data_IF_391047194148
#
_entry.id   IF_391047194148
#
_cell.length_a   1.000
_cell.length_b   1.000
_cell.length_c   1.000
_cell.angle_alpha   90.00
_cell.angle_beta   90.00
_cell.angle_gamma   90.00
#
_symmetry.space_group_name_H-M   'P 1'
#
loop_
_entity.id
_entity.type
_entity.pdbx_description
1 polymer ?
#
# COMPACT_ATOMS: atom_id res chain seq x y z
N UNK A 1 1.93 -4.19 14.89
CA UNK A 1 1.49 -6.11 14.58
C UNK A 1 0.74 -5.96 13.15
N UNK A 2 -0.10 -4.72 12.65
CA UNK A 2 -0.66 -4.84 11.48
C UNK A 2 0.06 -5.29 10.72
N UNK A 3 1.32 -5.13 9.81
CA UNK A 3 1.97 -5.50 9.36
C UNK A 3 2.09 -7.44 9.07
N UNK A 4 2.88 -7.84 10.48
CA UNK A 4 2.77 -9.38 10.77
C UNK A 4 1.58 -9.87 10.49
N UNK A 5 0.20 -9.12 10.79
CA UNK A 5 -0.82 -9.85 10.66
C UNK A 5 -0.78 -10.36 8.86
N UNK A 6 -0.71 -9.30 8.72
CA UNK A 6 -0.71 -9.08 7.16
C UNK A 6 -0.24 -10.11 6.39
N UNK A 7 1.35 -10.07 7.16
CA UNK A 7 2.26 -11.16 6.02
C UNK A 7 1.80 -12.80 6.72
N UNK A 8 1.34 -13.10 7.93
CA UNK A 8 0.58 -13.96 8.09
C UNK A 8 -0.75 -14.47 7.40
N UNK A 9 -1.50 -13.89 6.98
CA UNK A 9 -2.60 -13.86 6.08
C UNK A 9 -1.75 -14.22 4.92
N UNK A 10 -1.19 -13.65 4.29
CA UNK A 10 -0.57 -13.57 3.03
C UNK A 10 0.03 -14.63 2.97
N UNK A 11 0.68 -16.04 3.99
CA UNK A 11 1.42 -17.02 3.58
C UNK A 11 0.14 -17.73 4.04
N UNK A 12 -0.58 -17.73 4.87
CA UNK A 12 -1.87 -18.38 4.81
C UNK A 12 -2.27 -19.13 3.54
N UNK A 13 -2.61 -18.37 2.88
CA UNK A 13 -3.28 -17.63 1.44
C UNK A 13 -2.56 -18.67 0.47
N UNK A 14 -1.09 -18.03 -0.12
CA UNK A 14 -0.22 -18.26 -0.63
C UNK A 14 0.98 -19.13 -0.73
N UNK A 15 1.11 -19.62 0.30
CA UNK A 15 2.31 -20.08 0.94
C UNK A 15 3.83 -19.47 1.24
N UNK A 16 3.59 -18.30 0.86
CA UNK A 16 5.17 -17.13 0.56
C UNK A 16 4.85 -16.50 1.68
N UNK A 17 5.88 -16.34 3.05
CA UNK A 17 6.04 -15.64 4.04
C UNK A 17 6.79 -14.19 3.48
N UNK A 18 6.49 -13.25 2.34
CA UNK A 18 7.56 -12.34 1.96
C UNK A 18 6.38 -11.69 0.98
N UNK A 19 6.29 -10.19 1.22
CA UNK A 19 6.26 -8.98 0.40
C UNK A 19 7.15 -8.09 0.27
N UNK A 20 7.21 -7.38 -0.98
CA UNK A 20 8.33 -6.45 -1.18
C UNK A 20 7.68 -5.32 -0.82
N UNK A 21 8.37 -4.79 0.18
CA UNK A 21 8.10 -2.80 0.73
C UNK A 21 9.12 -2.32 -0.13
N UNK A 22 8.68 -1.31 -0.95
CA UNK A 22 9.57 -0.27 -1.20
C UNK A 22 8.51 1.52 -0.55
N UNK A 23 9.00 2.84 -1.26
CA UNK A 23 8.93 3.58 -0.58
C UNK A 23 7.31 3.92 -1.12
N UNK A 24 6.75 4.42 -0.77
CA UNK A 24 5.19 4.96 -1.42
C UNK A 24 5.51 6.64 -1.55
N UNK A 25 5.59 6.77 -2.68
CA UNK A 25 6.38 7.62 -3.49
C UNK A 25 5.52 7.88 -5.25
N UNK A 26 5.83 8.81 -5.76
CA UNK A 26 5.92 9.22 -7.11
C UNK A 26 7.22 8.90 -7.62
N UNK A 27 7.77 8.47 -8.80
CA UNK A 27 9.17 8.63 -9.13
C UNK A 27 9.58 10.00 -8.99
N UNK A 28 10.87 10.12 -8.40
CA UNK A 28 11.25 11.45 -7.93
C UNK A 28 10.90 12.07 -7.40
N UNK A 29 9.57 11.89 -6.50
CA UNK A 29 8.72 12.63 -5.60
C UNK A 29 9.00 12.15 -4.35
N UNK A 30 8.96 12.91 -3.13
CA UNK A 30 9.03 12.79 -1.75
C UNK A 30 7.88 11.45 -1.25
N UNK A 31 8.04 10.65 -0.23
CA UNK A 31 7.33 10.30 0.89
C UNK A 31 6.21 10.58 0.91
N UNK A 32 5.04 9.96 0.52
CA UNK A 32 3.59 10.73 1.04
C UNK A 32 3.17 10.85 2.44
N UNK A 33 3.39 12.36 2.71
CA UNK A 33 3.03 12.17 4.20
C UNK A 33 1.70 13.14 4.66
N UNK A 34 0.33 13.21 3.47
CA UNK A 34 -0.65 13.33 3.77
C UNK A 34 -1.52 12.05 2.70
N UNK A 35 -3.34 12.13 3.60
CA UNK A 35 -3.75 11.40 2.94
C UNK A 35 -4.34 11.79 1.56
N UNK A 36 -3.58 12.77 1.22
CA UNK A 36 -4.81 13.27 0.19
C UNK A 36 -3.27 13.44 -1.35
N UNK A 37 -1.95 12.69 -0.88
CA UNK A 37 -0.57 12.69 -1.22
C UNK A 37 -1.18 11.38 -1.86
N UNK A 38 -1.63 10.31 -1.25
CA UNK A 38 -1.77 9.38 -1.24
C UNK A 38 -2.90 9.05 -2.48
N UNK A 39 -4.28 9.52 -2.16
CA UNK A 39 -4.99 9.71 -3.19
C UNK A 39 -4.76 10.15 -4.53
N UNK A 40 -3.71 11.26 -4.08
CA UNK A 40 -3.07 11.45 -5.80
C UNK A 40 -2.60 10.34 -6.28
N UNK A 41 -1.59 10.11 -6.02
CA UNK A 41 -0.99 8.24 -6.39
C UNK A 41 -1.86 7.57 -6.91
N UNK A 42 -3.34 7.36 -6.57
CA UNK A 42 -4.33 6.29 -6.92
C UNK A 42 -5.22 7.01 -8.00
N UNK A 43 -5.26 8.22 -7.66
CA UNK A 43 -6.15 9.16 -9.46
C UNK A 43 -4.68 8.61 -10.19
N UNK A 44 -3.88 8.90 -10.10
CA UNK A 44 -2.55 8.91 -11.06
C UNK A 44 -2.74 7.46 -11.81
N UNK A 45 -2.65 6.37 -11.34
CA UNK A 45 -2.89 4.81 -11.16
C UNK A 45 -1.43 4.63 -11.15
N UNK A 46 -0.65 5.12 -9.71
CA UNK A 46 0.26 4.59 -9.95
C UNK A 46 0.32 3.49 -8.83
N UNK A 47 -0.79 2.94 -8.11
CA UNK A 47 -0.96 1.77 -7.45
C UNK A 47 -2.24 1.19 -7.65
N UNK A 48 -2.90 0.40 -7.64
CA UNK A 48 -3.92 -0.24 -8.22
C UNK A 48 -5.22 -0.34 -7.30
N UNK A 49 -4.98 -0.14 -5.23
CA UNK A 49 -5.57 -0.18 -4.45
C UNK A 49 -4.67 0.46 -3.17
N UNK A 50 -5.63 1.64 -2.35
CA UNK A 50 -5.19 1.98 -1.26
C UNK A 50 -5.80 1.38 -0.15
N UNK A 51 -4.97 1.45 0.85
CA UNK A 51 -5.44 1.36 2.14
C UNK A 51 -4.96 2.19 2.79
N UNK A 52 -5.71 2.79 3.73
CA UNK A 52 -5.84 4.15 4.59
C UNK A 52 -6.46 4.25 5.87
N UNK A 53 -6.03 3.60 6.88
CA UNK A 53 -6.61 2.96 8.07
C UNK A 53 -7.29 2.00 7.96
N UNK A 54 -8.76 1.99 8.20
CA UNK A 54 -9.55 0.93 7.84
C UNK A 54 -10.46 1.48 6.43
N UNK A 55 -9.89 2.03 5.66
CA UNK A 55 -10.58 2.33 4.54
C UNK A 55 -9.89 1.72 3.54
N UNK A 56 -10.69 0.90 2.47
CA UNK A 56 -9.80 0.42 1.01
C UNK A 56 -10.35 1.28 0.08
N UNK A 57 -9.62 2.05 -0.95
CA UNK A 57 -9.79 3.56 -1.96
C UNK A 57 -9.54 2.23 -3.39
N UNK A 58 -10.61 2.46 -3.78
CA UNK A 58 -10.71 1.86 -5.35
C UNK A 58 -10.94 3.17 -6.72
N UNK A 59 -10.28 3.07 -7.49
CA UNK A 59 -10.88 4.17 -8.85
C UNK A 59 -12.05 3.34 -9.50
#
# INVERSE_FOLDING_TARGET
LLIYKLIKKFYKTYGIPCIINTSFNNHEEPIVCSPSDAINCLKKKNIDFLVINNFLVTK
#
